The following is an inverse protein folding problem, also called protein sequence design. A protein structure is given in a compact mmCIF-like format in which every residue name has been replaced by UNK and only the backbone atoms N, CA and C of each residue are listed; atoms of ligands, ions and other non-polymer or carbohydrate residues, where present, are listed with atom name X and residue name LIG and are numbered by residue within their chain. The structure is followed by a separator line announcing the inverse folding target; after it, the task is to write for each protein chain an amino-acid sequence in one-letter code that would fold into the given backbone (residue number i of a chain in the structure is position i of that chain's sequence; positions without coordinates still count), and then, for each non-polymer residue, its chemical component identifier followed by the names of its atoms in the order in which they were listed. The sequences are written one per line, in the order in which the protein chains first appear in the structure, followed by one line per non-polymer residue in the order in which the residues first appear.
data_IF_505262675291
#
_entry.id   IF_505262675291
#
_cell.length_a   1.000
_cell.length_b   1.000
_cell.length_c   1.000
_cell.angle_alpha   90.00
_cell.angle_beta   90.00
_cell.angle_gamma   90.00
#
_symmetry.space_group_name_H-M   'P 1'
#
loop_
_entity.id
_entity.type
_entity.pdbx_description
1 polymer ?
#
# COMPACT_ATOMS: atom_id res chain seq x y z
N UNK A 1 -7.42 46.29 35.23
CA UNK A 1 -6.45 45.85 34.32
C UNK A 1 -6.44 44.89 33.79
N UNK A 2 -6.62 45.09 32.58
CA UNK A 2 -7.20 43.35 31.59
C UNK A 2 -5.89 42.93 31.83
N UNK A 3 -5.79 41.48 31.92
CA UNK A 3 -4.91 40.21 31.97
C UNK A 3 -4.96 39.66 30.30
N UNK A 4 -4.27 39.66 30.07
CA UNK A 4 -4.30 39.00 28.31
C UNK A 4 -4.98 37.54 28.52
N UNK A 5 -5.49 37.76 27.12
CA UNK A 5 -6.78 36.50 26.52
C UNK A 5 -5.05 36.03 25.68
N UNK A 6 -4.29 34.59 26.07
CA UNK A 6 -3.07 33.77 26.02
C UNK A 6 -4.29 33.09 24.85
N UNK A 7 -3.55 33.66 23.10
CA UNK A 7 -4.42 33.11 22.26
C UNK A 7 -3.60 31.64 22.04
N UNK A 8 -5.21 30.62 22.46
CA UNK A 8 -4.89 29.18 22.19
C UNK A 8 -4.01 28.54 21.19
N UNK A 9 -3.05 28.52 20.36
CA UNK A 9 -2.61 28.00 18.83
C UNK A 9 -2.13 26.66 19.21
N UNK A 10 -3.41 25.58 18.65
CA UNK A 10 -3.34 24.24 18.47
C UNK A 10 -2.12 23.66 17.93
N UNK A 11 -0.98 23.10 18.87
CA UNK A 11 -0.05 22.70 18.23
C UNK A 11 0.14 21.97 17.03
N UNK A 12 1.06 22.80 16.15
CA UNK A 12 0.79 22.55 14.68
C UNK A 12 1.08 20.95 14.73
N UNK A 13 0.68 20.46 13.96
CA UNK A 13 0.95 19.02 13.66
C UNK A 13 1.76 18.88 12.82
N UNK A 14 2.72 18.27 13.72
CA UNK A 14 4.21 17.51 13.02
C UNK A 14 3.94 16.94 11.82
N UNK A 15 4.83 17.12 10.76
CA UNK A 15 4.96 16.24 9.38
C UNK A 15 4.76 14.90 9.75
N UNK A 16 5.29 14.26 11.43
CA UNK A 16 5.05 12.96 11.17
C UNK A 16 3.36 12.94 11.53
N UNK A 17 2.85 13.51 11.97
CA UNK A 17 0.98 13.23 11.90
C UNK A 17 0.56 12.97 10.93
N UNK A 18 0.72 13.77 9.90
CA UNK A 18 0.34 13.65 8.11
C UNK A 18 0.61 12.59 8.02
N UNK A 19 1.84 12.15 7.54
CA UNK A 19 2.00 10.32 7.76
C UNK A 19 1.27 9.82 8.01
N UNK A 20 1.46 9.64 9.42
CA UNK A 20 0.58 8.68 9.94
C UNK A 20 -1.14 9.13 9.61
N UNK A 21 -1.83 10.28 9.37
CA UNK A 21 -2.76 10.49 8.43
C UNK A 21 -3.04 9.75 7.56
N UNK A 22 -2.05 10.00 5.98
CA UNK A 22 -1.66 9.78 5.07
C UNK A 22 -1.95 7.78 5.21
N UNK A 23 -1.29 6.89 6.01
CA UNK A 23 -1.64 5.84 5.99
C UNK A 23 -2.49 5.24 7.10
N UNK A 24 -3.00 6.03 8.37
CA UNK A 24 -3.59 5.53 8.64
C UNK A 24 -5.15 5.29 7.98
N UNK A 25 -5.39 6.16 7.25
CA UNK A 25 -6.57 6.74 6.23
C UNK A 25 -7.05 4.92 5.61
N UNK A 26 -5.73 4.59 4.71
CA UNK A 26 -5.37 3.58 4.32
C UNK A 26 -5.37 2.04 4.61
N UNK A 27 -5.03 1.98 5.86
CA UNK A 27 -4.97 1.10 7.00
C UNK A 27 -6.57 0.68 7.14
N UNK A 28 -7.55 1.62 7.58
CA UNK A 28 -8.59 1.38 8.48
C UNK A 28 -9.51 1.36 7.48
N UNK A 29 -9.55 0.80 6.07
CA UNK A 29 -10.69 0.92 5.35
C UNK A 29 -11.05 2.31 4.58
N UNK A 30 -10.10 3.44 4.68
CA UNK A 30 -10.27 4.55 3.52
C UNK A 30 -10.04 3.90 2.13
N UNK A 31 -9.78 5.18 1.46
CA UNK A 31 -9.56 4.99 -0.07
C UNK A 31 -8.27 4.64 -0.46
N UNK A 32 -7.35 3.69 -1.04
CA UNK A 32 -6.77 3.55 -1.35
C UNK A 32 -4.86 4.39 -2.28
N UNK A 33 -6.00 4.80 -2.83
CA UNK A 33 -5.26 6.24 -3.48
C UNK A 33 -6.10 7.73 -3.81
N UNK A 34 -5.24 8.95 -3.27
CA UNK A 34 -5.72 10.37 -2.74
C UNK A 34 -5.74 10.94 -4.02
N UNK A 35 -6.66 11.97 -3.92
CA UNK A 35 -6.42 13.55 -4.84
C UNK A 35 -5.62 14.80 -3.85
N UNK A 36 -4.68 15.30 -4.43
CA UNK A 36 -4.20 16.04 -4.16
C UNK A 36 -4.97 17.47 -3.03
N UNK A 37 -5.93 17.48 -3.57
CA UNK A 37 -6.60 18.17 -2.93
C UNK A 37 -7.24 18.01 -1.56
N UNK A 38 -7.59 16.37 -1.44
CA UNK A 38 -8.05 15.98 -0.23
C UNK A 38 -7.20 15.99 0.75
N UNK A 39 -6.09 15.41 0.11
CA UNK A 39 -4.89 15.28 1.27
C UNK A 39 -4.41 17.09 2.15
N UNK A 40 -4.54 18.13 0.88
CA UNK A 40 -4.40 19.55 1.38
C UNK A 40 -5.49 19.62 2.08
N UNK A 41 -6.34 19.50 2.55
CA UNK A 41 -7.53 19.97 2.83
C UNK A 41 -7.20 19.31 4.74
N UNK A 42 -6.65 18.07 4.46
CA UNK A 42 -6.04 17.72 5.61
C UNK A 42 -5.12 18.96 6.76
N UNK A 43 -4.40 19.63 5.65
CA UNK A 43 -3.03 20.91 6.06
C UNK A 43 -3.81 22.23 5.91
N UNK A 44 -4.62 22.44 6.26
CA UNK A 44 -4.57 23.79 5.52
C UNK A 44 -3.46 24.88 5.72
N UNK A 45 -2.70 24.91 6.85
CA UNK A 45 -1.63 25.65 7.53
C UNK A 45 -0.70 25.19 6.63
N UNK A 46 -0.38 24.62 6.62
CA UNK A 46 1.03 24.14 5.45
C UNK A 46 0.49 24.43 3.61
N UNK A 47 2.27 24.95 3.61
CA UNK A 47 2.41 25.63 2.33
C UNK A 47 1.83 24.25 1.14
N UNK A 48 1.72 24.44 -0.20
CA UNK A 48 1.61 23.17 -1.24
C UNK A 48 2.70 22.58 -1.81
N UNK A 49 4.14 23.59 -1.12
CA UNK A 49 4.88 22.78 -1.54
C UNK A 49 5.60 22.00 -0.45
N UNK A 50 5.39 22.58 0.70
CA UNK A 50 5.69 21.24 2.05
C UNK A 50 4.86 20.31 1.67
N UNK A 51 3.38 20.08 1.65
CA UNK A 51 2.59 18.91 1.83
C UNK A 51 3.53 18.34 0.38
N UNK A 52 3.76 18.64 -0.87
CA UNK A 52 4.13 18.03 -1.56
C UNK A 52 5.34 17.43 -1.75
N UNK A 53 6.10 18.11 -1.04
CA UNK A 53 7.58 17.77 -0.50
C UNK A 53 7.43 16.09 0.37
N UNK A 54 6.33 16.32 1.53
CA UNK A 54 6.30 15.20 2.12
C UNK A 54 5.75 14.08 1.13
N UNK A 55 4.98 14.48 0.61
CA UNK A 55 4.09 13.10 -0.54
C UNK A 55 5.25 12.60 -1.38
N UNK A 56 5.69 13.43 -2.28
CA UNK A 56 6.76 12.59 -3.10
C UNK A 56 7.98 11.90 -2.35
N UNK A 57 8.44 12.20 -0.73
CA UNK A 57 8.92 11.58 -0.12
C UNK A 57 8.48 10.14 0.01
N UNK A 58 7.28 10.15 0.41
CA UNK A 58 6.45 8.45 0.94
C UNK A 58 5.46 8.56 -0.05
N UNK A 59 5.02 9.34 -1.18
CA UNK A 59 3.64 8.32 -2.31
C UNK A 59 4.59 8.44 -3.46
N UNK A 60 4.08 7.70 -4.41
CA UNK A 60 4.07 7.71 -5.90
C UNK A 60 2.53 8.31 -6.51
N UNK A 61 2.97 9.32 -7.44
CA UNK A 61 2.01 9.38 -8.58
C UNK A 61 1.46 8.44 -9.30
N UNK A 62 0.20 8.19 -9.22
CA UNK A 62 -0.47 7.29 -10.50
C UNK A 62 -1.90 8.52 -10.80
N UNK A 63 -1.45 8.94 -12.37
CA UNK A 63 -2.64 9.27 -13.20
C UNK A 63 -3.16 10.75 -12.40
N UNK A 64 -2.36 11.32 -11.59
CA UNK A 64 -2.60 12.50 -10.71
C UNK A 64 -3.27 12.00 -9.25
N UNK A 65 -3.41 10.35 -8.88
CA UNK A 65 -3.75 10.59 -7.82
C UNK A 65 -2.38 10.08 -6.61
N UNK A 66 -2.18 10.50 -5.37
CA UNK A 66 -1.24 9.59 -4.51
C UNK A 66 -1.47 8.44 -3.85
N UNK A 67 -0.47 7.61 -3.81
CA UNK A 67 -0.67 6.27 -3.59
C UNK A 67 0.58 6.12 -2.34
N UNK A 68 0.59 5.56 -1.24
CA UNK A 68 1.50 5.19 -0.38
C UNK A 68 2.37 4.61 -0.74
N UNK A 69 3.93 4.27 -0.82
CA UNK A 69 4.87 3.51 -0.89
C UNK A 69 5.00 2.23 -0.29
N UNK A 70 4.96 1.30 -0.91
CA UNK A 70 4.87 -0.22 -0.49
C UNK A 70 5.19 -0.51 0.72
N UNK A 71 7.02 0.39 0.65
CA UNK A 71 7.63 0.43 1.87
C UNK A 71 7.02 1.13 3.00
N UNK A 72 5.69 1.76 3.07
CA UNK A 72 5.06 2.13 3.94
C UNK A 72 3.86 1.39 4.90
N UNK A 73 3.45 0.37 3.65
CA UNK A 73 2.40 -0.57 3.74
C UNK A 73 2.69 -2.04 4.44
N UNK A 74 3.93 -2.41 3.59
CA UNK A 74 4.72 -4.04 4.44
C UNK A 74 5.85 -3.17 4.49
N UNK A 75 5.91 -3.23 6.01
CA UNK A 75 7.55 -3.49 7.03
C UNK A 75 7.77 -4.48 6.47
N UNK A 76 9.16 -4.57 6.37
CA UNK A 76 10.03 -5.40 6.01
C UNK A 76 10.62 -5.90 3.91
N UNK A 77 9.39 -4.92 3.17
CA UNK A 77 9.69 -4.80 1.47
C UNK A 77 9.72 -5.73 1.24
N UNK A 78 9.38 -6.87 1.28
CA UNK A 78 9.88 -7.92 0.34
C UNK A 78 8.51 -9.39 0.35
N UNK A 79 8.35 -9.51 -0.62
CA UNK A 79 7.42 -10.63 -1.05
C UNK A 79 6.82 -10.41 -2.19
N UNK A 80 5.76 -11.07 -1.91
CA UNK A 80 4.82 -11.48 -3.40
C UNK A 80 3.52 -10.14 -3.19
N UNK A 81 3.23 -9.66 -2.09
CA UNK A 81 2.01 -8.63 -1.66
C UNK A 81 2.92 -7.43 -2.22
N UNK A 82 3.89 -7.10 -2.08
CA UNK A 82 4.34 -5.17 -2.21
C UNK A 82 4.62 -5.36 -3.87
N UNK A 83 5.14 -6.54 -3.97
CA UNK A 83 5.88 -7.17 -5.93
C UNK A 83 4.46 -6.54 -6.48
N UNK A 84 3.34 -7.37 -6.28
CA UNK A 84 2.46 -7.12 -6.59
C UNK A 84 1.46 -5.91 -7.19
N UNK A 85 1.48 -5.48 -5.76
CA UNK A 85 0.90 -3.86 -5.74
C UNK A 85 1.96 -2.64 -6.60
N UNK A 86 3.19 -2.88 -6.37
CA UNK A 86 3.76 -2.16 -7.39
C UNK A 86 3.86 -2.31 -8.91
N UNK A 87 3.68 -3.86 -9.07
CA UNK A 87 3.52 -3.77 -10.51
C UNK A 87 1.85 -3.03 -11.13
N UNK A 88 1.12 -3.30 -10.56
CA UNK A 88 -0.18 -2.78 -10.77
C UNK A 88 -0.29 -1.43 -10.86
N UNK A 89 0.16 -0.84 -9.73
CA UNK A 89 0.79 1.08 -9.67
C UNK A 89 1.08 1.16 -11.02
N UNK A 90 2.46 0.75 -11.02
CA UNK A 90 3.38 0.67 -12.36
C UNK A 90 2.47 0.58 -13.87
N UNK A 91 1.87 -0.60 -13.75
CA UNK A 91 0.42 -0.73 -15.12
C UNK A 91 -0.08 0.34 -15.32
N UNK A 92 -1.00 0.94 -14.11
CA UNK A 92 -1.78 2.49 -14.28
C UNK A 92 -0.93 3.67 -14.28
N UNK A 93 0.23 3.58 -13.80
CA UNK A 93 0.93 5.05 -14.31
C UNK A 93 1.71 4.97 -15.87
N UNK A 94 0.83 3.60 -16.51
CA UNK A 94 1.21 3.93 -18.04
C UNK A 94 -0.50 4.14 -18.71
N UNK A 95 -1.48 4.14 -17.97
CA UNK A 95 -2.50 4.24 -18.99
C UNK A 95 -3.78 3.59 -17.64
N UNK A 96 -4.95 4.26 -17.56
CA UNK A 96 -6.01 3.86 -17.14
C UNK A 96 -6.18 2.21 -17.01
N UNK A 97 -6.27 1.57 -17.98
CA UNK A 97 -6.71 0.12 -18.07
C UNK A 97 -5.43 -0.72 -18.09
N UNK A 98 -5.60 -1.90 -17.89
CA UNK A 98 -4.88 -3.42 -17.41
C UNK A 98 -5.28 -4.11 -18.03
N UNK A 99 -5.09 -4.98 -19.52
CA UNK A 99 -5.14 -6.10 -19.97
C UNK A 99 -5.37 -7.44 -19.42
N UNK A 100 -6.49 -8.42 -19.02
CA UNK A 100 -5.95 -9.33 -18.29
C UNK A 100 -4.60 -10.25 -18.99
N UNK A 101 -3.95 -10.34 -19.88
CA UNK A 101 -2.47 -10.40 -20.91
C UNK A 101 -1.89 -9.95 -19.92
N UNK A 102 -1.52 -8.77 -19.10
CA UNK A 102 -0.63 -7.84 -18.58
C UNK A 102 -0.41 -8.62 -17.78
N UNK A 103 -1.75 -9.50 -16.69
CA UNK A 103 -1.47 -10.03 -15.19
C UNK A 103 -1.65 -11.53 -14.80
N UNK A 104 -1.77 -11.66 -16.55
CA UNK A 104 -1.79 -13.50 -16.24
C UNK A 104 -0.90 -14.37 -15.91
N UNK A 105 -0.21 -14.31 -14.93
CA UNK A 105 0.86 -14.96 -14.32
C UNK A 105 0.58 -16.04 -13.10
N UNK A 106 0.98 -17.19 -13.21
CA UNK A 106 1.24 -18.25 -12.49
C UNK A 106 1.31 -18.34 -11.31
N UNK A 107 0.71 -18.66 -10.31
CA UNK A 107 0.77 -18.79 -8.70
C UNK A 107 0.38 -18.19 -7.65
N UNK A 108 1.28 -17.81 -6.81
CA UNK A 108 0.67 -17.02 -5.79
C UNK A 108 0.67 -15.53 -6.15
N UNK A 109 1.29 -15.25 -7.54
CA UNK A 109 1.36 -14.20 -7.70
C UNK A 109 0.14 -13.25 -8.33
N UNK A 110 -0.32 -14.39 -9.26
CA UNK A 110 -2.14 -13.97 -9.50
C UNK A 110 -2.72 -13.74 -9.04
N UNK A 111 -2.89 -14.64 -7.22
CA UNK A 111 -3.83 -14.49 -6.43
C UNK A 111 -3.55 -13.05 -5.53
N UNK A 112 -2.67 -12.66 -5.36
CA UNK A 112 -1.77 -11.48 -5.02
C UNK A 112 -2.77 -10.46 -6.02
N UNK A 113 -2.21 -10.60 -7.21
CA UNK A 113 -2.59 -9.40 -7.97
C UNK A 113 -4.19 -9.30 -8.00
N UNK A 114 -4.95 -10.41 -8.54
CA UNK A 114 -6.30 -10.29 -8.20
C UNK A 114 -7.10 -9.49 -7.64
N UNK A 115 -6.23 -9.61 -5.55
CA UNK A 115 -6.32 -8.93 -4.52
C UNK A 115 -6.17 -7.58 -4.81
N UNK A 116 -5.49 -7.03 -5.45
CA UNK A 116 -4.93 -5.67 -5.38
C UNK A 116 -6.03 -4.96 -6.48
N UNK A 117 -6.41 -5.66 -7.93
CA UNK A 117 -7.32 -5.21 -8.78
C UNK A 117 -8.53 -5.26 -8.20
N UNK A 118 -8.86 -5.82 -7.47
CA UNK A 118 -10.44 -5.44 -6.79
C UNK A 118 -10.38 -4.55 -5.76
N UNK A 119 -9.42 -3.94 -5.20
CA UNK A 119 -9.24 -2.68 -4.33
C UNK A 119 -9.09 -1.72 -4.92
N UNK A 120 -8.45 -1.25 -5.78
CA UNK A 120 -8.03 -0.13 -7.24
C UNK A 120 -8.20 -0.41 -8.46
N UNK A 121 -9.54 -1.37 -8.97
CA UNK A 121 -9.94 -1.52 -10.00
C UNK A 121 -11.06 -2.01 -10.29
N UNK A 122 -11.62 -1.83 -11.87
CA UNK A 122 -13.46 -2.36 -11.29
C UNK A 122 -12.90 -3.10 -12.73
N UNK A 123 -13.42 -4.51 -12.36
CA UNK A 123 -13.43 -5.89 -13.61
C UNK A 123 -14.14 -5.24 -15.03
N UNK A 124 -13.73 -5.44 -16.04
CA UNK A 124 -14.75 -4.87 -17.21
C UNK A 124 -14.68 -6.70 -18.02
N UNK A 125 -15.51 -7.60 -17.81
CA UNK A 125 -15.44 -8.44 -18.73
C UNK A 125 -15.43 -8.87 -20.20
N UNK A 126 -16.33 -7.86 -20.75
CA UNK A 126 -16.94 -7.57 -22.01
C UNK A 126 -15.30 -7.20 -22.60
N UNK A 127 -14.72 -6.59 -22.18
CA UNK A 127 -13.94 -5.89 -22.64
C UNK A 127 -12.88 -6.66 -22.13
N UNK A 128 -12.49 -7.58 -21.72
CA UNK A 128 -11.03 -8.11 -20.92
C UNK A 128 -9.98 -7.63 -20.56
N UNK A 129 -10.53 -6.12 -19.35
CA UNK A 129 -9.77 -5.63 -18.78
C UNK A 129 -10.06 -5.26 -17.56
N UNK A 130 -9.57 -4.54 -16.83
CA UNK A 130 -9.40 -3.53 -15.56
C UNK A 130 -9.05 -2.25 -15.88
N UNK A 131 -10.50 -1.36 -15.16
CA UNK A 131 -10.26 0.27 -15.51
C UNK A 131 -10.23 0.74 -13.90
N UNK A 132 -8.87 1.52 -13.82
CA UNK A 132 -8.56 2.51 -12.53
C UNK A 132 -9.83 2.71 -12.42
N UNK A 133 -10.37 2.77 -10.43
CA UNK A 133 -11.60 2.85 -10.10
C UNK A 133 -11.74 4.11 -10.29
N UNK A 134 -10.71 5.38 -9.63
CA UNK A 134 -10.69 6.54 -9.32
C UNK A 134 -10.44 7.35 -10.94
N UNK A 135 -11.07 8.22 -10.98
CA UNK A 135 -10.83 9.10 -12.23
C UNK A 135 -9.14 10.25 -12.42
N UNK A 136 -8.51 9.89 -13.06
CA UNK A 136 -7.33 10.71 -13.47
C UNK A 136 -7.35 12.16 -12.84
N UNK A 137 -6.57 12.43 -12.00
CA UNK A 137 -6.49 14.29 -11.53
C UNK A 137 -5.90 15.15 -12.36
N UNK A 138 -6.95 15.33 -13.94
CA UNK A 138 -6.00 16.30 -14.53
C UNK A 138 -5.91 17.44 -14.38
N UNK A 139 -6.59 18.34 -13.10
CA UNK A 139 -6.17 19.44 -12.72
C UNK A 139 -5.10 19.75 -11.94
N UNK A 140 -4.88 18.48 -11.30
CA UNK A 140 -3.21 18.36 -10.44
C UNK A 140 -2.01 18.15 -11.55
N UNK A 141 -2.29 17.59 -12.35
CA UNK A 141 -1.26 16.98 -13.11
C UNK A 141 -0.94 18.40 -14.53
N UNK A 142 -1.82 19.17 -14.51
CA UNK A 142 -2.07 20.57 -14.95
C UNK A 142 -1.08 21.42 -14.29
N UNK A 143 -1.63 21.88 -12.90
CA UNK A 143 -0.69 22.49 -12.22
C UNK A 143 0.39 22.35 -11.51
N UNK A 144 0.73 20.64 -11.59
CA UNK A 144 2.19 20.52 -11.23
C UNK A 144 2.94 19.83 -12.13
N UNK A 145 2.85 20.04 -13.29
CA UNK A 145 3.50 19.83 -14.39
C UNK A 145 5.44 18.92 -14.22
N UNK A 146 5.59 19.06 -13.57
CA UNK A 146 7.08 19.33 -12.91
C UNK A 146 7.18 18.10 -12.07
N UNK A 147 6.46 17.81 -11.21
CA UNK A 147 5.96 16.66 -10.30
C UNK A 147 5.56 15.12 -11.14
N UNK A 148 4.96 15.59 -12.04
CA UNK A 148 4.67 14.79 -12.80
C UNK A 148 5.44 14.13 -13.81
N UNK A 149 6.48 15.43 -14.67
CA UNK A 149 7.52 14.83 -15.06
C UNK A 149 8.33 13.81 -14.33
N UNK A 150 8.68 14.18 -12.74
CA UNK A 150 9.39 13.66 -12.14
C UNK A 150 9.21 12.26 -11.54
N UNK A 151 7.95 12.35 -11.06
CA UNK A 151 7.16 10.60 -10.69
C UNK A 151 7.17 9.71 -12.23
N UNK A 152 7.28 10.33 -13.44
CA UNK A 152 7.23 9.63 -14.44
C UNK A 152 8.51 8.68 -14.41
N UNK A 153 9.75 9.28 -14.34
CA UNK A 153 10.88 9.01 -14.51
C UNK A 153 11.62 8.13 -13.00
N UNK A 154 10.81 8.25 -12.05
CA UNK A 154 10.88 6.97 -10.99
C UNK A 154 10.25 6.11 -11.42
N UNK A 155 9.33 6.10 -11.80
CA UNK A 155 8.34 4.52 -12.64
C UNK A 155 8.80 4.36 -13.71
N UNK A 156 9.44 4.89 -14.51
CA UNK A 156 11.08 4.46 -15.53
C UNK A 156 12.03 3.50 -15.39
N UNK A 157 12.41 4.26 -13.91
CA UNK A 157 13.40 3.38 -13.30
C UNK A 157 13.42 2.43 -12.48
N UNK A 158 11.79 2.26 -11.72
CA UNK A 158 11.60 1.04 -11.16
C UNK A 158 10.83 0.46 -12.56
N UNK A 159 10.22 0.40 -13.36
CA UNK A 159 9.60 -0.43 -14.37
C UNK A 159 10.66 -1.87 -14.37
N UNK A 160 12.33 -1.28 -14.65
CA UNK A 160 13.16 -2.42 -15.29
C UNK A 160 13.27 -3.43 -14.10
N UNK A 161 13.15 -3.13 -12.82
CA UNK A 161 13.25 -4.05 -11.42
C UNK A 161 11.83 -5.05 -11.10
N UNK A 162 10.75 -4.01 -11.38
CA UNK A 162 9.59 -5.09 -11.10
C UNK A 162 9.49 -5.67 -12.20
N UNK A 163 9.66 -5.43 -13.27
CA UNK A 163 9.57 -6.69 -14.71
C UNK A 163 10.44 -7.67 -14.80
N UNK A 164 11.42 -6.92 -14.79
CA UNK A 164 12.34 -8.75 -13.84
C UNK A 164 12.48 -9.65 -13.15
N UNK A 165 11.30 -9.16 -12.16
CA UNK A 165 11.46 -9.67 -11.12
C UNK A 165 9.88 -11.20 -11.17
N UNK A 166 8.99 -10.14 -11.99
CA UNK A 166 7.91 -10.98 -12.00
C UNK A 166 7.91 -11.86 -13.61
N UNK A 167 8.38 -11.50 -14.27
CA UNK A 167 8.94 -11.80 -15.59
C UNK A 167 10.38 -13.09 -15.78
N UNK A 168 10.98 -12.70 -14.96
CA UNK A 168 12.74 -13.34 -15.17
C UNK A 168 12.66 -14.57 -14.04
N UNK A 169 12.44 -14.82 -13.58
CA UNK A 169 11.52 -16.40 -12.44
C UNK A 169 12.08 -17.51 -13.52
N UNK A 170 11.66 -17.27 -14.68
CA UNK A 170 11.06 -18.57 -15.59
C UNK A 170 12.60 -19.31 -16.45
N UNK A 171 13.76 -18.72 -16.26
CA UNK A 171 14.87 -18.62 -17.29
C UNK A 171 16.43 -18.68 -15.99
N UNK A 172 16.53 -20.03 -15.09
CA UNK A 172 17.28 -20.32 -14.67
C UNK A 172 17.11 -22.50 -14.79
N UNK A 173 17.25 -22.39 -15.87
CA UNK A 173 17.65 -24.01 -16.64
C UNK A 173 18.99 -24.20 -16.25
N UNK A 174 19.15 -25.42 -15.66
CA UNK A 174 20.18 -26.56 -14.48
C UNK A 174 21.33 -26.31 -15.46
N UNK A 175 22.27 -25.70 -14.49
CA UNK A 175 23.58 -26.50 -15.00
C UNK A 175 24.05 -27.57 -14.10
N UNK A 176 23.80 -28.96 -14.72
CA UNK A 176 24.47 -29.47 -13.86
C UNK A 176 25.91 -29.87 -14.70
N UNK A 177 26.88 -29.78 -13.75
CA UNK A 177 28.12 -31.02 -13.27
C UNK A 177 28.63 -31.00 -11.85
N UNK A 178 27.84 -32.57 -11.38
CA UNK A 178 29.05 -33.45 -10.80
C UNK A 178 29.55 -33.38 -9.58
N UNK A 179 29.85 -33.80 -8.29
CA UNK A 179 29.54 -35.54 -8.58
C UNK A 179 30.07 -35.95 -7.09
N UNK A 180 29.28 -36.99 -6.42
CA UNK A 180 29.19 -37.87 -4.80
C UNK A 180 28.05 -38.55 -4.46
N UNK A 181 28.32 -39.21 -4.93
CA UNK A 181 27.49 -40.70 -3.70
C UNK A 181 28.61 -41.60 -4.04
N UNK A 182 27.94 -42.19 -2.57
CA UNK A 182 27.50 -43.35 -1.53
C UNK A 182 26.43 -42.76 -0.24
N UNK A 183 25.37 -43.10 -0.42
CA UNK A 183 24.44 -44.02 0.41
C UNK A 183 25.27 -44.75 1.70
N UNK A 184 24.51 -44.08 2.76
CA UNK A 184 23.58 -45.99 3.14
C UNK A 184 22.22 -45.33 3.91
N UNK A 185 21.64 -46.39 4.06
CA UNK A 185 20.20 -46.40 4.39
C UNK A 185 19.75 -46.35 6.35
N UNK A 186 19.28 -46.40 6.55
CA UNK A 186 18.46 -47.34 7.36
C UNK A 186 16.83 -46.78 7.78
N UNK A 187 15.90 -47.49 7.81
CA UNK A 187 14.44 -47.30 7.96
C UNK A 187 14.14 -47.30 9.35
N UNK A 188 13.46 -47.12 10.06
CA UNK A 188 11.86 -47.39 10.39
C UNK A 188 10.55 -46.65 11.27
N UNK A 189 10.02 -46.79 11.18
CA UNK A 189 8.59 -46.06 12.41
C UNK A 189 7.78 -45.19 12.39
N UNK A 190 6.38 -45.76 11.85
CA UNK A 190 4.94 -46.60 11.89
C UNK A 190 4.63 -45.25 13.28
N UNK A 191 3.11 -44.98 12.50
CA UNK A 191 1.56 -44.62 12.95
C UNK A 191 1.60 -43.64 13.79
N UNK A 192 0.34 -42.31 13.50
CA UNK A 192 -0.99 -42.32 14.13
C UNK A 192 -1.87 -41.26 13.62
N UNK A 193 -3.36 -41.63 12.56
CA UNK A 193 -4.01 -41.01 12.62
C UNK A 193 -4.79 -39.97 13.29
N UNK A 194 -5.45 -38.92 13.15
CA UNK A 194 -6.71 -38.80 13.60
C UNK A 194 -6.68 -36.75 12.09
N UNK A 195 -8.16 -37.12 11.68
CA UNK A 195 -9.26 -36.75 11.57
C UNK A 195 -9.84 -35.02 11.85
N UNK A 196 -10.03 -33.82 10.79
CA UNK A 196 -11.05 -34.06 10.01
C UNK A 196 -12.28 -33.70 11.04
N UNK A 197 -13.21 -32.48 10.20
CA UNK A 197 -13.41 -31.49 9.74
C UNK A 197 -14.16 -30.72 10.21
N UNK A 198 -14.63 -29.52 9.55
CA UNK A 198 -15.11 -28.24 8.76
C UNK A 198 -16.75 -28.08 9.85
N UNK A 199 -16.84 -26.57 9.83
CA UNK A 199 -18.79 -25.64 9.42
C UNK A 199 -18.72 -25.16 10.60
N UNK A 200 -18.55 -23.78 10.65
CA UNK A 200 -19.39 -22.31 9.59
C UNK A 200 -20.70 -21.73 10.47
N UNK A 201 -20.75 -20.41 10.35
CA UNK A 201 -22.19 -19.68 10.62
C UNK A 201 -22.40 -19.40 11.98
N UNK A 202 -22.42 -18.16 12.52
CA UNK A 202 -23.58 -16.89 12.17
C UNK A 202 -23.02 -15.54 12.67
N UNK A 203 -23.15 -15.07 11.44
CA UNK A 203 -22.97 -13.24 12.14
C UNK A 203 -23.91 -13.09 12.22
N UNK A 204 -23.71 -12.20 13.67
CA UNK A 204 -24.38 -11.01 14.24
C UNK A 204 -23.80 -9.68 13.69
N UNK A 205 -24.57 -8.79 13.45
CA UNK A 205 -24.87 -6.90 12.75
C UNK A 205 -23.65 -6.64 14.10
N UNK A 206 -22.13 -6.25 13.87
CA UNK A 206 -21.30 -5.38 15.00
C UNK A 206 -22.09 -3.82 14.84
N UNK A 207 -23.48 -3.43 15.85
CA UNK A 207 -23.97 -2.58 16.57
C UNK A 207 -22.17 -1.53 16.83
N UNK A 208 -22.11 -0.63 16.12
CA UNK A 208 -21.04 0.33 15.98
C UNK A 208 -21.12 0.58 17.49
N UNK A 209 -20.72 -0.01 18.46
CA UNK A 209 -20.56 0.87 20.02
C UNK A 209 -19.72 2.06 20.06
N UNK A 210 -20.87 3.05 20.10
CA UNK A 210 -19.95 4.35 20.81
C UNK A 210 -19.07 4.04 21.83
N UNK A 211 -17.60 4.40 21.53
CA UNK A 211 -16.24 4.25 22.83
C UNK A 211 -16.76 4.89 23.81
N UNK A 212 -16.06 4.15 24.83
CA UNK A 212 -16.80 4.72 26.80
C UNK A 212 -15.74 6.12 26.21
N UNK A 213 -16.20 7.32 27.39
CA UNK A 213 -14.97 8.14 27.70
C UNK A 213 -14.14 8.13 27.53
N UNK A 214 -13.80 7.63 28.90
CA UNK A 214 -12.62 6.62 29.82
C UNK A 214 -11.68 6.03 28.00
N UNK A 215 -12.17 5.42 27.08
CA UNK A 215 -11.60 4.72 26.24
C UNK A 215 -10.80 5.64 25.31
N UNK A 216 -11.83 6.59 25.15
CA UNK A 216 -11.31 8.43 23.86
C UNK A 216 -10.61 9.47 24.53
N UNK A 217 -10.54 9.32 26.07
CA UNK A 217 -9.19 9.89 26.39
C UNK A 217 -7.92 9.41 26.89
N UNK A 218 -7.96 7.42 26.59
CA UNK A 218 -6.49 7.10 26.48
C UNK A 218 -6.33 6.89 25.40
N UNK A 219 -6.97 6.73 24.80
CA UNK A 219 -6.43 6.66 23.07
C UNK A 219 -5.03 7.84 22.62
N UNK A 220 -5.67 9.16 23.25
CA UNK A 220 -4.14 9.88 22.59
C UNK A 220 -3.14 9.79 23.33
N UNK A 221 -3.29 9.01 24.56
CA UNK A 221 -1.97 8.74 25.11
C UNK A 221 -1.44 6.97 24.87
N UNK A 222 -2.31 6.56 24.50
CA UNK A 222 -1.50 5.21 24.01
C UNK A 222 -1.14 5.22 22.64
N UNK A 223 -1.23 6.34 21.82
CA UNK A 223 -1.12 6.44 20.53
C UNK A 223 0.53 7.30 20.49
N UNK A 224 0.51 8.23 21.62
CA UNK A 224 1.54 9.09 21.71
C UNK A 224 2.44 8.24 22.23
N UNK A 225 2.66 7.15 22.77
CA UNK A 225 3.93 5.65 23.03
C UNK A 225 4.21 5.36 22.38
N UNK A 226 3.18 4.94 21.49
CA UNK A 226 3.72 4.57 20.20
C UNK A 226 4.15 4.97 19.09
N UNK A 227 3.91 6.00 19.17
CA UNK A 227 5.05 7.21 18.20
C UNK A 227 6.34 7.25 18.92
N UNK A 228 6.68 7.33 20.25
CA UNK A 228 7.30 7.35 20.79
C UNK A 228 8.06 6.21 20.73
N UNK A 229 8.15 5.31 20.73
CA UNK A 229 8.36 3.59 20.83
C UNK A 229 9.00 3.65 18.94
N UNK A 230 8.17 3.83 17.94
CA UNK A 230 8.62 3.52 17.06
C UNK A 230 9.49 4.44 16.34
N UNK A 231 10.02 5.41 17.49
CA UNK A 231 11.26 6.73 17.22
C UNK A 231 10.52 7.62 15.76
N UNK A 232 9.40 7.64 15.57
CA UNK A 232 8.76 8.44 13.93
C UNK A 232 8.42 9.51 14.50
N UNK A 233 8.41 10.18 15.68
CA UNK A 233 8.78 11.86 15.61
C UNK A 233 10.16 11.91 16.17
N UNK A 234 10.78 12.56 15.85
CA UNK A 234 12.05 13.42 16.39
C UNK A 234 11.45 14.88 16.71
#
# INVERSE_FOLDING_TARGET
MVQGAESYHPPKLTTCCWVLLFLGYTEVGGPPVHRFSALKHFAPDNSVEDVLGVLTKHAHLVQGLWVPKSSLLFPGGQGVAPLARDYILLLFSKGPLINYSQVDVPGSLNKALKGFLSILAVERPSFRDWKFKEPTDVSFMKLHPDIVREQRRVWESLEKQITDIIHGGGRRGPVTKNSGKPSIANKTGTSTKSDGATRATNGTPVRRTAMSAETREALPKALEEVFRLHKVCR
#
